data_IF_581778155319
#
_entry.id   IF_581778155319
#
_cell.length_a   1.000
_cell.length_b   1.000
_cell.length_c   1.000
_cell.angle_alpha   90.00
_cell.angle_beta   90.00
_cell.angle_gamma   90.00
#
_symmetry.space_group_name_H-M   'P 1'
#
loop_
_entity.id
_entity.type
_entity.pdbx_description
1 polymer ?
#
# COMPACT_ATOMS: atom_id res chain seq x y z
N UNK A 1 14.51 0.86 7.79
CA UNK A 1 13.29 0.07 8.92
C UNK A 1 13.45 -1.34 8.39
N UNK A 2 13.05 -1.85 9.68
CA UNK A 2 12.97 -3.26 8.99
C UNK A 2 11.24 -3.76 8.80
N UNK A 3 10.97 -4.61 8.48
CA UNK A 3 9.64 -5.15 7.95
C UNK A 3 8.12 -4.88 9.48
N UNK A 4 9.09 -5.62 10.01
CA UNK A 4 8.28 -5.60 11.71
C UNK A 4 7.58 -4.47 11.76
N UNK A 5 8.97 -3.39 11.93
CA UNK A 5 8.52 -1.52 12.14
C UNK A 5 7.88 -1.34 11.10
N UNK A 6 7.71 -1.21 9.84
CA UNK A 6 6.83 -0.77 9.08
C UNK A 6 5.43 -1.33 8.83
N UNK A 7 5.20 -2.66 9.57
CA UNK A 7 4.07 -3.30 9.82
C UNK A 7 2.93 -2.75 10.81
N UNK A 8 4.28 -1.87 11.93
CA UNK A 8 3.46 -1.67 13.08
C UNK A 8 3.41 0.13 12.59
N UNK A 9 4.23 0.67 11.52
CA UNK A 9 3.79 2.22 11.59
C UNK A 9 2.77 2.29 10.79
N UNK A 10 2.66 1.17 9.88
CA UNK A 10 1.00 1.50 8.73
C UNK A 10 -0.04 0.73 9.93
N UNK A 11 -0.17 -0.16 10.46
CA UNK A 11 -1.49 -0.73 11.81
C UNK A 11 -1.64 0.70 12.39
N UNK A 12 -0.75 1.57 12.78
CA UNK A 12 -0.34 2.47 13.68
C UNK A 12 -1.21 4.07 12.76
N UNK A 13 -0.73 4.09 11.58
CA UNK A 13 -1.10 5.15 10.75
C UNK A 13 -2.35 4.97 10.13
N UNK A 14 -3.04 3.74 9.93
CA UNK A 14 -4.35 3.39 9.54
C UNK A 14 -5.34 4.59 9.60
N UNK A 15 -5.50 4.78 11.56
CA UNK A 15 -6.72 5.25 11.32
C UNK A 15 -6.53 6.86 11.55
N UNK A 16 -5.72 7.34 10.90
CA UNK A 16 -5.42 8.67 10.37
C UNK A 16 -5.70 9.13 8.54
N UNK A 17 -5.90 8.06 7.73
CA UNK A 17 -6.32 7.96 6.58
C UNK A 17 -7.90 8.41 6.24
N UNK A 18 -7.56 9.39 5.64
CA UNK A 18 -9.58 10.02 5.12
C UNK A 18 -10.05 8.61 4.50
N UNK A 19 -11.42 8.45 4.24
CA UNK A 19 -12.45 7.78 3.57
C UNK A 19 -12.18 7.78 2.07
N UNK A 20 -11.65 6.69 1.85
CA UNK A 20 -11.51 5.72 0.59
C UNK A 20 -9.63 5.40 0.23
N UNK A 21 -9.10 6.58 1.24
CA UNK A 21 -7.32 6.63 1.08
C UNK A 21 -7.09 4.94 1.64
N UNK A 22 -5.78 4.45 1.41
CA UNK A 22 -5.20 3.12 2.00
C UNK A 22 -3.86 3.62 2.04
N UNK A 23 -3.02 2.88 3.08
CA UNK A 23 -1.38 2.46 2.75
C UNK A 23 -1.66 0.87 2.69
N UNK A 24 -0.18 0.21 1.81
CA UNK A 24 0.01 -0.47 1.95
C UNK A 24 1.86 -0.67 1.74
N UNK A 25 2.64 -1.62 2.18
CA UNK A 25 3.86 -1.86 2.31
C UNK A 25 4.35 -2.54 0.92
N UNK A 26 5.16 -1.99 0.31
CA UNK A 26 5.93 -2.65 -0.74
C UNK A 26 7.51 -2.37 -0.82
N UNK A 27 7.92 -3.23 -2.26
CA UNK A 27 9.04 -2.56 -2.23
C UNK A 27 9.52 -1.27 -3.11
N UNK A 28 10.82 -0.38 -2.72
CA UNK A 28 11.07 0.68 -3.24
C UNK A 28 11.36 0.75 -4.75
N UNK A 29 12.35 -0.91 -5.32
CA UNK A 29 12.34 -1.05 -6.67
C UNK A 29 11.53 -1.58 -7.18
N UNK A 30 11.47 -0.71 -8.64
CA UNK A 30 10.53 -1.08 -9.67
C UNK A 30 9.93 -2.46 -9.78
N UNK A 31 10.95 -3.25 -10.14
CA UNK A 31 10.64 -4.43 -10.76
C UNK A 31 10.18 -5.46 -9.56
N UNK A 32 10.75 -5.45 -8.39
CA UNK A 32 10.24 -5.95 -7.21
C UNK A 32 8.92 -5.12 -7.22
N UNK A 33 8.71 -4.15 -7.38
CA UNK A 33 6.81 -3.48 -7.01
C UNK A 33 6.21 -4.03 -7.96
N UNK A 34 6.64 -4.07 -9.58
CA UNK A 34 5.70 -4.83 -10.34
C UNK A 34 5.03 -6.55 -9.85
N UNK A 35 6.34 -6.72 -9.79
CA UNK A 35 6.12 -8.38 -8.69
C UNK A 35 5.50 -8.91 -7.69
N UNK A 36 5.92 -8.19 -6.54
CA UNK A 36 4.51 -7.72 -5.64
C UNK A 36 2.99 -7.51 -5.86
N UNK A 37 3.03 -6.27 -6.82
CA UNK A 37 1.60 -6.02 -7.36
C UNK A 37 0.69 -6.93 -8.14
N UNK A 38 1.70 -7.77 -9.12
CA UNK A 38 1.15 -8.99 -9.80
C UNK A 38 0.66 -10.02 -8.69
N UNK A 39 1.70 -10.75 -7.78
CA UNK A 39 1.35 -11.42 -6.31
C UNK A 39 0.39 -10.81 -6.11
N UNK A 40 0.15 -9.83 -5.59
CA UNK A 40 -0.87 -9.35 -4.88
C UNK A 40 -2.50 -9.36 -5.71
N UNK A 41 -2.18 -9.31 -6.91
CA UNK A 41 -3.79 -9.74 -7.74
C UNK A 41 -4.10 -11.34 -7.99
N UNK A 42 -3.17 -12.00 -8.26
CA UNK A 42 -3.38 -13.24 -7.74
C UNK A 42 -3.57 -13.75 -6.29
N UNK A 43 -3.59 -13.29 -5.65
CA UNK A 43 -4.04 -13.08 -4.36
C UNK A 43 -5.12 -13.09 -3.84
N UNK A 44 -5.68 -11.56 -4.36
CA UNK A 44 -7.02 -10.79 -4.18
C UNK A 44 -8.34 -11.44 -4.27
N UNK A 45 -9.32 -11.85 -3.65
CA UNK A 45 -10.12 -12.80 -3.64
C UNK A 45 -11.21 -11.61 -4.77
N UNK A 46 -11.31 -12.19 -6.28
CA UNK A 46 -12.34 -11.21 -7.04
C UNK A 46 -12.39 -11.89 -8.81
N UNK A 47 -13.26 -11.91 -9.24
CA UNK A 47 -13.38 -12.55 -10.66
C UNK A 47 -12.59 -11.75 -11.47
N UNK A 48 -11.44 -12.65 -12.26
CA UNK A 48 -10.54 -12.16 -13.10
C UNK A 48 -10.89 -11.11 -14.09
N UNK A 49 -12.19 -10.42 -13.83
CA UNK A 49 -12.55 -9.54 -14.69
C UNK A 49 -12.99 -7.86 -14.18
N UNK A 50 -12.65 -7.83 -13.28
CA UNK A 50 -13.10 -6.15 -12.50
C UNK A 50 -12.03 -6.40 -10.92
N UNK A 51 -10.92 -6.41 -11.07
CA UNK A 51 -10.11 -6.50 -9.95
C UNK A 51 -9.80 -5.06 -10.55
N UNK A 52 -10.26 -3.89 -10.29
CA UNK A 52 -9.04 -2.47 -10.46
C UNK A 52 -7.96 -2.53 -9.52
N UNK A 53 -6.93 -1.93 -9.75
CA UNK A 53 -5.41 -2.22 -8.97
C UNK A 53 -5.78 -1.87 -7.64
N UNK A 54 -6.65 -0.75 -7.16
CA UNK A 54 -6.49 -0.06 -6.40
C UNK A 54 -7.46 -0.89 -5.29
N UNK A 55 -8.31 -1.73 -5.81
CA UNK A 55 -9.23 -2.58 -4.80
C UNK A 55 -8.52 -3.86 -4.47
N UNK A 56 -7.51 -4.14 -5.15
CA UNK A 56 -6.44 -5.45 -4.64
C UNK A 56 -5.54 -4.31 -3.53
N UNK A 57 -4.57 -3.07 -4.06
CA UNK A 57 -3.27 -2.70 -3.39
C UNK A 57 -4.55 -1.90 -1.91
N UNK A 58 -5.53 -2.07 -1.94
CA UNK A 58 -6.54 -1.61 -0.93
C UNK A 58 -6.86 -2.81 0.32
N UNK A 59 -6.46 -4.12 -0.38
CA UNK A 59 -6.58 -5.15 0.65
C UNK A 59 -5.36 -6.05 1.71
N UNK A 60 -5.79 -5.35 2.50
CA UNK A 60 -4.45 -5.84 3.76
C UNK A 60 -3.91 -6.97 3.87
N UNK A 61 -5.09 -8.21 3.76
CA UNK A 61 -4.82 -9.39 3.67
C UNK A 61 -4.03 -9.66 2.26
N UNK A 62 -4.29 -9.62 1.01
CA UNK A 62 -3.78 -9.50 -0.21
C UNK A 62 -1.91 -9.05 -0.06
N UNK A 63 -1.70 -7.87 0.76
CA UNK A 63 -0.81 -6.91 0.19
C UNK A 63 0.09 -7.44 1.11
N UNK A 64 -0.43 -8.40 2.54
CA UNK A 64 0.12 -8.76 3.27
C UNK A 64 0.93 -10.31 2.80
N UNK A 65 -0.09 -10.80 2.46
CA UNK A 65 0.50 -12.27 1.89
C UNK A 65 1.33 -12.21 0.59
N UNK A 66 0.93 -11.07 -0.29
CA UNK A 66 2.02 -10.79 -1.08
C UNK A 66 3.36 -10.07 -0.98
N UNK A 67 3.28 -9.40 0.51
CA UNK A 67 4.96 -8.94 0.95
C UNK A 67 5.34 -10.29 1.49
N UNK A 68 4.64 -11.53 2.00
CA UNK A 68 5.56 -12.36 2.75
C UNK A 68 6.61 -13.48 1.74
N UNK A 69 5.26 -13.46 0.34
CA UNK A 69 6.19 -14.23 -0.70
C UNK A 69 7.16 -13.18 -1.26
N UNK A 70 7.55 -12.23 -0.80
CA UNK A 70 8.68 -11.36 -1.28
C UNK A 70 10.28 -11.57 -0.65
N UNK A 71 11.10 -11.64 -1.70
CA UNK A 71 12.71 -11.99 -0.93
C UNK A 71 12.98 -11.26 0.17
N UNK A 72 13.73 -11.98 1.01
CA UNK A 72 13.89 -10.73 2.38
C UNK A 72 15.12 -9.58 1.74
N UNK A 73 15.21 -9.35 2.78
CA UNK A 73 16.94 -8.00 2.40
C UNK A 73 16.43 -6.95 1.65
N UNK A 74 14.86 -6.64 0.98
CA UNK A 74 14.84 -5.84 0.24
C UNK A 74 14.09 -4.96 0.74
N UNK A 75 14.29 -3.58 0.26
CA UNK A 75 14.00 -2.17 0.70
C UNK A 75 12.78 -2.01 0.41
N UNK A 76 11.69 -1.85 1.69
CA UNK A 76 10.13 -1.61 1.54
C UNK A 76 9.49 -0.30 1.86
N UNK A 77 8.91 0.47 1.61
CA UNK A 77 8.40 1.81 2.06
C UNK A 77 6.84 1.39 2.25
N UNK A 78 6.20 2.37 2.98
CA UNK A 78 4.55 2.53 3.33
C UNK A 78 4.16 3.53 2.24
N UNK A 79 3.54 3.00 1.24
CA UNK A 79 2.88 3.83 0.30
C UNK A 79 1.62 4.55 0.88
N UNK A 80 1.29 5.50 0.77
CA UNK A 80 0.07 6.07 0.68
C UNK A 80 -0.81 6.06 -0.38
N UNK A 81 -1.70 5.90 -0.82
CA UNK A 81 -2.77 6.36 -1.87
C UNK A 81 -3.77 6.78 -1.36
N UNK A 82 -4.28 8.40 -2.27
CA UNK A 82 -4.57 9.26 -2.36
C UNK A 82 -5.97 9.29 -2.89
N UNK A 83 -7.20 8.97 -3.19
CA UNK A 83 -8.25 8.15 -4.41
C UNK A 83 -9.16 9.53 -4.34
N UNK A 84 -8.94 10.40 -5.31
CA UNK A 84 -9.68 11.50 -5.50
C UNK A 84 -11.20 10.91 -5.62
N UNK A 85 -11.03 9.62 -7.03
CA UNK A 85 -12.46 9.26 -7.59
C UNK A 85 -12.23 7.72 -7.74
N UNK A 86 -13.35 7.09 -7.51
CA UNK A 86 -13.51 5.36 -7.77
C UNK A 86 -12.58 5.05 -9.11
N UNK A 87 -12.56 5.59 -10.34
CA UNK A 87 -11.96 4.85 -11.62
C UNK A 87 -11.16 5.46 -12.16
N UNK A 88 -10.04 6.13 -11.66
CA UNK A 88 -8.92 6.71 -11.81
C UNK A 88 -7.94 5.80 -12.04
N UNK A 89 -7.02 5.11 -13.23
CA UNK A 89 -6.44 4.42 -13.00
C UNK A 89 -4.95 4.65 -12.34
N UNK A 90 -5.00 5.60 -12.22
CA UNK A 90 -3.27 6.48 -11.46
C UNK A 90 -2.92 6.21 -9.97
N UNK A 91 -2.41 5.69 -9.46
CA UNK A 91 -2.09 5.00 -8.28
C UNK A 91 -1.34 6.49 -7.77
N UNK A 92 -2.13 7.82 -8.07
CA UNK A 92 -1.73 8.74 -7.14
C UNK A 92 -0.66 8.26 -5.60
N UNK A 93 0.58 7.83 -5.28
CA UNK A 93 1.01 7.72 -4.38
C UNK A 93 1.99 8.99 -3.48
N UNK A 94 1.85 8.46 -2.09
CA UNK A 94 2.86 9.53 -1.51
C UNK A 94 3.43 8.91 -0.52
N UNK A 95 4.33 9.90 0.25
CA UNK A 95 4.66 8.98 1.94
C UNK A 95 3.66 9.59 3.02
N UNK A 96 3.74 8.44 4.17
CA UNK A 96 3.62 8.93 5.18
C UNK A 96 3.59 10.26 5.67
N UNK A 97 4.82 10.85 5.72
CA UNK A 97 4.79 12.31 5.50
C UNK A 97 4.45 13.65 4.87
N UNK A 98 4.84 13.61 3.51
CA UNK A 98 3.83 13.94 2.73
C UNK A 98 2.22 13.61 2.80
N UNK A 99 1.60 12.69 3.05
CA UNK A 99 0.15 12.49 3.45
C UNK A 99 -0.25 13.74 4.65
N UNK A 100 0.45 13.46 5.61
CA UNK A 100 1.06 13.91 6.91
C UNK A 100 0.42 15.21 6.86
N UNK A 101 1.47 15.83 6.07
CA UNK A 101 2.05 17.50 5.93
C UNK A 101 0.54 18.18 4.95
N UNK A 102 0.10 17.30 4.07
CA UNK A 102 -0.87 17.67 3.02
C UNK A 102 -2.62 18.06 3.86
N UNK A 103 -2.73 16.89 5.02
CA UNK A 103 -3.45 16.46 5.87
C UNK A 103 -3.67 17.16 7.19
N UNK A 104 -2.70 18.10 7.63
CA UNK A 104 -2.28 18.51 8.97
C UNK A 104 -2.63 17.13 9.77
N UNK A 105 -2.25 16.26 9.77
CA UNK A 105 -1.87 15.26 10.53
C UNK A 105 -0.67 15.44 11.62
N UNK A 106 -0.53 15.28 12.69
CA UNK A 106 0.34 15.45 13.38
C UNK A 106 0.49 13.39 14.20
N UNK A 107 1.47 13.16 13.22
CA UNK A 107 1.83 11.94 13.54
C UNK A 107 3.14 11.55 13.26
N UNK A 108 4.03 11.27 14.88
CA UNK A 108 5.32 11.05 14.28
C UNK A 108 5.62 9.31 14.14
N UNK A 109 5.67 9.17 13.23
CA UNK A 109 6.53 7.88 12.48
C UNK A 109 7.89 7.86 12.58
#
# INVERSE_FOLDING_TARGET
>A
MNRSELISIQDNFRPHLKNRDYCFIAPVDSKQFELFTRTAIDIAPGSLFNNSIHRVLSNTDATKKALERMPNGMELTIYVITRPNNDDPVLAHSTIEEYCQRNSIDFNS
#
